data_IF_761658087837
#
_entry.id   IF_761658087837
#
_cell.length_a   1.000
_cell.length_b   1.000
_cell.length_c   1.000
_cell.angle_alpha   90.00
_cell.angle_beta   90.00
_cell.angle_gamma   90.00
#
_symmetry.space_group_name_H-M   'P 1'
#
loop_
_entity.id
_entity.type
_entity.pdbx_description
1 polymer ?
#
# COMPACT_ATOMS: atom_id res chain seq x y z
N UNK A 1 10.77 -19.37 4.74
CA UNK A 1 9.26 -17.93 3.99
C UNK A 1 10.29 -18.06 2.35
N UNK A 2 9.73 -18.29 1.58
CA UNK A 2 10.46 -18.42 0.19
C UNK A 2 10.25 -16.81 -0.45
N UNK A 3 11.36 -16.48 -0.84
CA UNK A 3 11.68 -15.07 -1.19
C UNK A 3 11.30 -14.40 -2.32
N UNK A 4 9.97 -15.52 -2.89
CA UNK A 4 8.93 -14.48 -3.42
C UNK A 4 8.04 -14.17 -2.73
N UNK A 5 7.59 -14.58 -1.69
CA UNK A 5 6.67 -14.58 -0.12
C UNK A 5 7.41 -12.95 0.87
N UNK A 6 8.39 -13.29 0.78
CA UNK A 6 9.65 -11.93 1.26
C UNK A 6 9.59 -10.19 0.63
N UNK A 7 9.58 -10.66 -1.16
CA UNK A 7 9.61 -9.58 -1.64
C UNK A 7 7.75 -9.40 -1.41
N UNK A 8 7.22 -9.95 -1.88
CA UNK A 8 5.69 -9.55 -1.07
C UNK A 8 5.29 -8.90 -0.43
N UNK A 9 5.60 -9.55 0.89
CA UNK A 9 5.31 -8.78 2.35
C UNK A 9 6.06 -7.44 1.77
N UNK A 10 7.24 -6.91 1.41
CA UNK A 10 7.87 -5.90 1.16
C UNK A 10 6.99 -4.98 0.54
N UNK A 11 6.65 -5.30 -0.68
CA UNK A 11 5.95 -4.76 -1.70
C UNK A 11 4.23 -4.32 -0.74
N UNK A 12 3.43 -5.52 -0.52
CA UNK A 12 2.39 -4.99 0.38
C UNK A 12 2.11 -4.13 1.44
N UNK A 13 3.25 -4.62 2.28
CA UNK A 13 3.53 -3.58 3.50
C UNK A 13 3.33 -2.02 3.27
N UNK A 14 5.09 -2.00 2.54
CA UNK A 14 5.96 -0.71 1.81
C UNK A 14 5.03 0.30 0.99
N UNK A 15 3.91 -0.33 0.35
CA UNK A 15 2.83 0.45 -0.38
C UNK A 15 2.07 1.38 1.09
N UNK A 16 1.76 1.02 1.70
CA UNK A 16 1.05 1.85 3.07
C UNK A 16 2.07 2.60 3.88
N UNK A 17 3.31 2.53 3.45
CA UNK A 17 4.79 3.78 4.07
C UNK A 17 4.46 4.94 3.04
N UNK A 18 3.63 4.80 1.94
CA UNK A 18 3.45 6.03 1.31
C UNK A 18 2.25 6.76 1.75
N UNK A 19 1.52 6.62 2.72
CA UNK A 19 0.59 7.46 3.31
C UNK A 19 1.33 8.69 4.19
N UNK A 20 2.08 8.27 4.57
CA UNK A 20 3.18 8.64 5.30
C UNK A 20 4.14 9.96 4.68
N UNK A 21 4.81 9.28 3.60
CA UNK A 21 5.33 10.17 2.58
C UNK A 21 4.29 11.43 2.10
N UNK A 22 3.01 11.11 1.42
CA UNK A 22 2.16 12.07 1.49
C UNK A 22 1.56 13.27 2.07
N UNK A 23 2.04 13.39 3.29
CA UNK A 23 1.63 13.64 4.76
C UNK A 23 2.61 14.88 4.56
N UNK A 24 3.92 14.24 4.18
CA UNK A 24 4.99 14.86 4.64
C UNK A 24 4.87 15.96 3.51
N UNK A 25 4.70 15.77 2.85
CA UNK A 25 4.79 16.56 1.60
C UNK A 25 3.70 17.30 1.85
N UNK A 26 2.59 17.12 1.79
CA UNK A 26 1.47 18.04 2.27
C UNK A 26 1.60 19.36 2.91
N UNK A 27 2.50 18.74 4.08
CA UNK A 27 2.34 19.75 5.27
C UNK A 27 4.37 20.49 4.90
N UNK A 28 4.77 20.44 3.65
CA UNK A 28 6.34 21.07 3.38
C UNK A 28 5.53 22.18 2.73
N UNK A 29 6.14 23.37 3.38
CA UNK A 29 6.01 24.80 2.79
C UNK A 29 6.65 25.73 1.71
N UNK A 30 7.26 24.61 1.16
CA UNK A 30 8.67 24.83 0.18
C UNK A 30 8.21 24.98 -1.45
N UNK A 31 7.33 23.47 -0.94
CA UNK A 31 6.43 23.22 -2.50
C UNK A 31 5.73 23.96 -3.10
N UNK A 32 5.44 24.14 -4.41
CA UNK A 32 3.85 24.86 -5.12
C UNK A 32 2.92 23.71 -4.92
N UNK A 33 1.51 24.02 -4.79
CA UNK A 33 0.39 23.38 -4.72
C UNK A 33 0.34 21.97 -6.11
N UNK A 34 0.78 22.87 -7.11
CA UNK A 34 1.35 21.85 -8.47
C UNK A 34 1.85 20.78 -8.05
N UNK A 35 3.17 21.31 -7.63
CA UNK A 35 4.34 20.44 -7.59
C UNK A 35 3.88 19.19 -6.37
N UNK A 36 3.06 19.58 -5.20
CA UNK A 36 2.62 18.49 -4.41
C UNK A 36 2.03 17.57 -4.61
N UNK A 37 0.83 18.50 -6.07
CA UNK A 37 -0.64 17.15 -6.15
C UNK A 37 0.10 16.49 -7.39
N UNK A 38 1.19 16.60 -8.17
CA UNK A 38 2.09 16.08 -9.18
C UNK A 38 2.92 14.57 -8.94
N UNK A 39 3.36 15.21 -7.53
CA UNK A 39 4.08 14.02 -6.75
C UNK A 39 3.53 12.96 -6.46
N UNK A 40 2.67 13.99 -5.52
CA UNK A 40 1.49 13.30 -4.67
C UNK A 40 0.62 12.02 -5.51
N UNK A 41 0.27 12.70 -6.57
CA UNK A 41 -0.82 11.62 -7.62
C UNK A 41 0.45 10.25 -7.54
N UNK A 42 1.48 10.42 -8.18
CA UNK A 42 2.35 9.45 -9.00
C UNK A 42 2.85 8.65 -7.40
N UNK A 43 3.21 9.44 -6.52
CA UNK A 43 3.83 8.29 -5.86
C UNK A 43 2.47 7.52 -5.39
N UNK A 44 1.12 7.75 -4.97
CA UNK A 44 -0.27 6.95 -4.68
C UNK A 44 -0.32 6.46 -5.82
N UNK A 45 -0.24 6.23 -7.08
CA UNK A 45 -0.40 5.58 -8.06
C UNK A 45 0.70 4.42 -8.30
N UNK A 46 2.28 4.84 -7.69
CA UNK A 46 2.97 3.66 -7.14
C UNK A 46 2.46 2.78 -5.90
N UNK A 47 2.33 3.61 -4.99
CA UNK A 47 1.13 2.61 -3.61
C UNK A 47 0.34 1.47 -4.20
N UNK A 48 -0.69 2.19 -5.16
CA UNK A 48 -1.19 0.84 -5.79
C UNK A 48 -0.71 -0.28 -6.70
N UNK A 49 0.07 -0.03 -6.61
CA UNK A 49 0.65 -1.19 -8.19
C UNK A 49 1.63 -2.01 -6.94
N UNK A 50 2.25 -1.51 -6.48
CA UNK A 50 3.06 -1.82 -5.37
C UNK A 50 2.23 -3.34 -4.11
N UNK A 51 1.18 -2.44 -4.25
CA UNK A 51 0.29 -3.14 -2.97
C UNK A 51 -0.39 -4.04 -3.85
N UNK A 52 -0.59 -3.99 -5.02
CA UNK A 52 -1.54 -5.01 -5.98
C UNK A 52 -0.43 -6.47 -6.15
N UNK A 53 0.87 -5.74 -6.67
CA UNK A 53 2.26 -6.97 -7.16
C UNK A 53 2.55 -7.62 -6.09
N UNK A 54 2.51 -6.92 -4.61
CA UNK A 54 3.07 -7.61 -3.70
C UNK A 54 1.63 -8.50 -3.12
N UNK A 55 0.25 -8.62 -3.37
CA UNK A 55 -1.13 -9.44 -3.07
C UNK A 55 -0.67 -10.13 -3.74
N UNK A 56 0.00 -10.10 -4.93
CA UNK A 56 -0.13 -11.39 -5.94
C UNK A 56 1.15 -12.30 -5.77
N UNK A 57 2.25 -11.71 -5.04
CA UNK A 57 3.05 -12.57 -4.76
C UNK A 57 3.33 -13.46 -3.65
N UNK A 58 2.49 -12.38 -2.44
CA UNK A 58 1.83 -13.16 -1.15
C UNK A 58 1.02 -14.95 -1.49
N UNK A 59 0.00 -14.52 -2.58
CA UNK A 59 -0.52 -15.44 -3.10
C UNK A 59 -1.95 -15.64 -2.14
N UNK A 60 -2.87 -16.76 -2.81
CA UNK A 60 -4.65 -17.11 -2.59
C UNK A 60 -4.84 -16.91 -1.31
N UNK A 61 -4.15 -18.01 -0.45
CA UNK A 61 -3.87 -17.62 0.94
C UNK A 61 -3.39 -16.74 2.15
N UNK A 62 -2.83 -15.82 1.47
CA UNK A 62 -2.42 -14.46 2.09
C UNK A 62 -4.08 -13.93 2.24
N UNK A 63 -4.84 -13.73 0.67
CA UNK A 63 -5.65 -12.97 0.88
C UNK A 63 -6.88 -13.30 0.91
N UNK A 64 -6.97 -14.58 1.37
CA UNK A 64 -8.16 -15.35 2.53
C UNK A 64 -8.19 -15.32 3.26
N UNK A 65 -7.09 -15.25 3.93
CA UNK A 65 -6.52 -14.79 5.59
C UNK A 65 -7.06 -13.07 5.84
N UNK A 66 -6.81 -12.43 4.74
CA UNK A 66 -7.19 -10.88 5.04
C UNK A 66 -8.97 -11.24 4.78
N UNK A 67 -9.36 -11.97 3.89
CA UNK A 67 -10.78 -11.72 3.78
C UNK A 67 -11.76 -12.11 5.39
N UNK A 68 -10.87 -13.24 5.74
CA UNK A 68 -11.65 -13.41 6.84
C UNK A 68 -10.98 -12.82 7.72
N UNK A 69 -10.51 -12.20 7.79
CA UNK A 69 -10.01 -10.71 8.97
C UNK A 69 -11.10 -9.72 8.80
N UNK A 70 -11.13 -9.31 7.66
CA UNK A 70 -12.04 -8.34 7.66
C UNK A 70 -13.60 -8.81 7.84
N UNK A 71 -13.90 -9.82 7.35
CA UNK A 71 -15.27 -10.03 7.12
C UNK A 71 -16.00 -10.20 8.86
N UNK A 72 -17.19 -9.22 8.35
CA UNK A 72 -17.97 -8.79 9.61
C UNK A 72 -18.56 -10.00 10.10
N UNK A 73 -18.11 -10.46 11.90
CA UNK A 73 -18.22 -11.43 12.68
C UNK A 73 -19.71 -10.84 12.64
N UNK A 74 -21.13 -11.47 12.09
CA UNK A 74 -22.42 -11.36 12.17
C UNK A 74 -22.51 -12.42 13.39
N UNK A 75 -22.20 -11.89 14.28
CA UNK A 75 -23.41 -12.51 15.77
C UNK A 75 -24.86 -12.72 15.42
N UNK A 76 -25.36 -14.01 15.12
CA UNK A 76 -26.99 -14.27 15.33
C UNK A 76 -27.04 -14.17 16.85
#
# INVERSE_FOLDING_TARGET
MSIRKVLGSILFFGSWLVYALLIFIAADAEWTTAEKFGIGAALYGVSWITFAAGSILLGPDFIEKIKLMIKPKNKK
#
